data_IF_832956485781
#
_entry.id   IF_832956485781
#
_cell.length_a   1.000
_cell.length_b   1.000
_cell.length_c   1.000
_cell.angle_alpha   90.00
_cell.angle_beta   90.00
_cell.angle_gamma   90.00
#
_symmetry.space_group_name_H-M   'P 1'
#
loop_
_entity.id
_entity.type
_entity.pdbx_description
1 polymer ?
#
# COMPACT_ATOMS: atom_id res chain seq x y z
N UNK A 1 -4.20 -23.76 -22.33
CA UNK A 1 -4.88 -23.28 -21.29
C UNK A 1 -4.59 -21.86 -20.85
N UNK A 2 -5.08 -20.83 -20.28
CA UNK A 2 -4.73 -19.81 -19.81
C UNK A 2 -4.49 -20.33 -18.07
N UNK A 3 -3.47 -19.83 -17.60
CA UNK A 3 -2.93 -20.37 -16.68
C UNK A 3 -4.09 -19.58 -15.52
N UNK A 4 -4.64 -20.20 -14.54
CA UNK A 4 -5.45 -19.62 -13.45
C UNK A 4 -4.86 -18.86 -12.53
N UNK A 5 -5.37 -17.47 -12.39
CA UNK A 5 -5.08 -16.43 -11.72
C UNK A 5 -5.35 -16.65 -10.30
N UNK A 6 -4.86 -16.99 -9.03
CA UNK A 6 -5.01 -16.64 -8.15
C UNK A 6 -4.67 -15.53 -6.99
N UNK A 7 -5.18 -15.01 -6.36
CA UNK A 7 -4.63 -13.62 -5.32
C UNK A 7 -4.22 -14.15 -3.81
N UNK A 8 -3.23 -13.61 -3.29
CA UNK A 8 -3.30 -13.79 -2.03
C UNK A 8 -4.63 -13.00 -0.93
N UNK A 9 -4.44 -13.67 0.54
CA UNK A 9 -5.75 -13.08 1.11
C UNK A 9 -5.04 -12.42 1.98
N UNK A 10 -5.19 -11.27 2.40
CA UNK A 10 -5.18 -10.43 3.48
C UNK A 10 -5.80 -10.99 4.75
N UNK A 11 -4.91 -9.99 5.96
CA UNK A 11 -5.59 -10.55 7.43
C UNK A 11 -5.96 -12.33 7.17
N UNK A 12 -5.26 -13.20 6.62
CA UNK A 12 -6.05 -15.01 6.82
C UNK A 12 -5.72 -15.24 7.96
N UNK A 13 -4.33 -14.68 8.85
CA UNK A 13 -4.01 -15.10 10.02
C UNK A 13 -5.20 -14.60 11.25
N UNK A 14 -5.42 -13.34 11.14
CA UNK A 14 -6.64 -12.90 12.14
C UNK A 14 -7.99 -13.68 11.73
N UNK A 15 -8.27 -13.93 10.34
CA UNK A 15 -9.61 -14.50 10.18
C UNK A 15 -9.92 -16.03 11.05
N UNK A 16 -8.70 -16.99 10.33
CA UNK A 16 -8.85 -18.02 10.91
C UNK A 16 -8.17 -18.65 12.11
N UNK A 17 -7.05 -17.85 12.54
CA UNK A 17 -6.38 -18.05 13.61
C UNK A 17 -6.80 -17.48 14.89
N UNK A 18 -7.10 -16.31 14.91
CA UNK A 18 -8.23 -15.54 15.81
C UNK A 18 -9.82 -15.41 15.92
N UNK A 19 -10.00 -15.00 15.01
CA UNK A 19 -11.90 -14.81 14.81
C UNK A 19 -12.69 -16.06 14.61
N UNK A 20 -11.96 -17.02 13.59
CA UNK A 20 -12.82 -18.60 13.88
C UNK A 20 -12.44 -19.45 15.09
N UNK A 21 -11.57 -19.22 15.93
CA UNK A 21 -11.09 -20.05 16.86
C UNK A 21 -12.24 -19.45 18.18
N UNK A 22 -11.90 -18.17 18.17
CA UNK A 22 -13.13 -17.33 19.00
C UNK A 22 -14.39 -17.78 19.01
N UNK A 23 -15.12 -17.31 17.47
CA UNK A 23 -16.22 -17.45 17.45
C UNK A 23 -17.35 -19.16 17.66
N UNK A 24 -15.77 -20.01 17.27
CA UNK A 24 -16.54 -21.52 17.46
C UNK A 24 -16.35 -21.78 19.76
N UNK A 25 -15.83 -20.72 20.02
CA UNK A 25 -16.13 -21.11 21.72
C UNK A 25 -17.26 -20.11 22.10
N UNK A 26 -17.71 -19.01 21.20
CA UNK A 26 -18.59 -18.01 21.61
C UNK A 26 -19.56 -17.71 20.33
N UNK A 27 -20.33 -18.43 20.18
CA UNK A 27 -21.09 -18.76 18.87
C UNK A 27 -22.14 -17.99 18.94
N UNK A 28 -22.68 -17.78 20.29
CA UNK A 28 -23.23 -16.67 20.56
C UNK A 28 -23.37 -15.13 20.04
N UNK A 29 -21.90 -14.82 20.76
CA UNK A 29 -21.55 -13.52 20.48
C UNK A 29 -21.37 -12.84 19.08
N UNK A 30 -21.85 -11.59 19.08
CA UNK A 30 -21.71 -10.86 17.49
C UNK A 30 -20.25 -10.56 17.10
N UNK A 31 -20.17 -10.41 15.49
CA UNK A 31 -18.67 -10.56 16.02
C UNK A 31 -18.04 -9.25 15.70
N UNK A 32 -18.77 -7.96 16.33
CA UNK A 32 -18.41 -7.20 17.28
C UNK A 32 -17.89 -7.17 18.70
N UNK A 33 -18.82 -8.05 19.26
CA UNK A 33 -19.07 -8.59 20.65
C UNK A 33 -17.51 -9.11 20.67
N UNK A 34 -17.10 -10.18 19.64
CA UNK A 34 -15.93 -11.18 19.39
C UNK A 34 -14.66 -10.41 19.53
N UNK A 35 -14.60 -9.66 18.37
CA UNK A 35 -13.58 -7.97 18.39
C UNK A 35 -13.36 -7.70 19.82
N UNK A 36 -14.58 -6.70 20.15
CA UNK A 36 -14.32 -6.05 21.93
C UNK A 36 -13.81 -7.13 22.50
N UNK A 37 -14.03 -8.41 22.98
CA UNK A 37 -13.50 -9.30 23.72
C UNK A 37 -12.71 -9.48 23.52
N UNK A 38 -11.59 -10.05 22.35
CA UNK A 38 -10.12 -10.63 22.36
C UNK A 38 -9.58 -9.06 22.68
N UNK A 39 -10.17 -7.94 21.77
CA UNK A 39 -9.10 -6.80 22.38
C UNK A 39 -8.96 -6.34 23.43
N UNK A 40 -10.15 -6.51 24.30
CA UNK A 40 -9.89 -6.34 25.53
C UNK A 40 -9.67 -7.56 26.38
N UNK A 41 -9.14 -8.80 25.79
CA UNK A 41 -8.51 -9.75 26.44
C UNK A 41 -6.95 -9.48 26.42
N UNK A 42 -6.43 -9.52 25.44
CA UNK A 42 -5.40 -8.76 24.59
C UNK A 42 -4.43 -7.90 25.44
N UNK A 43 -5.37 -6.67 25.98
CA UNK A 43 -4.71 -5.53 26.02
C UNK A 43 -4.38 -5.61 27.75
N UNK A 44 -5.57 -6.52 28.38
CA UNK A 44 -5.78 -6.18 30.23
C UNK A 44 -4.97 -7.92 30.43
N UNK A 45 -4.87 -8.47 29.97
CA UNK A 45 -4.15 -10.05 30.10
C UNK A 45 -2.86 -9.50 30.91
N UNK A 46 -1.98 -9.79 32.34
CA UNK A 46 -0.82 -10.27 32.21
C UNK A 46 0.07 -10.39 31.22
N UNK A 47 1.43 -9.93 30.85
CA UNK A 47 2.19 -10.37 30.27
C UNK A 47 2.82 -12.22 30.35
N UNK A 48 2.67 -13.02 29.44
CA UNK A 48 3.62 -14.37 29.52
C UNK A 48 4.70 -13.65 29.34
N UNK A 49 5.63 -15.36 30.52
CA UNK A 49 7.23 -14.40 30.50
C UNK A 49 8.03 -14.28 28.94
N UNK A 50 7.63 -14.91 27.99
CA UNK A 50 8.55 -14.38 26.66
C UNK A 50 7.50 -13.54 25.76
N UNK A 51 6.72 -12.54 26.30
CA UNK A 51 6.28 -11.86 25.37
C UNK A 51 6.28 -9.71 25.70
N UNK A 52 6.59 -9.40 24.74
CA UNK A 52 6.53 -8.19 24.63
C UNK A 52 5.51 -7.55 24.54
N UNK A 53 5.46 -6.30 25.51
CA UNK A 53 4.50 -5.45 25.36
C UNK A 53 4.13 -4.53 23.92
N UNK A 54 5.23 -4.63 23.05
CA UNK A 54 5.32 -4.42 21.71
C UNK A 54 4.45 -5.54 20.89
N UNK A 55 5.33 -6.51 20.75
CA UNK A 55 4.55 -7.73 20.15
C UNK A 55 2.53 -8.01 20.16
N UNK A 56 2.29 -7.50 21.38
CA UNK A 56 1.35 -7.43 21.66
C UNK A 56 0.09 -6.11 21.31
N UNK A 57 0.98 -5.31 21.21
CA UNK A 57 0.32 -4.60 20.44
C UNK A 57 0.28 -4.03 19.21
N UNK A 58 1.53 -4.86 18.48
CA UNK A 58 0.99 -5.34 17.01
C UNK A 58 0.35 -6.14 16.69
N UNK A 59 -0.41 -7.24 17.61
CA UNK A 59 -0.93 -8.38 17.58
C UNK A 59 -2.10 -7.41 17.50
N UNK A 60 -2.79 -6.73 18.57
CA UNK A 60 -3.69 -5.48 18.64
C UNK A 60 -4.00 -4.66 17.72
N UNK A 61 -3.01 -4.48 17.17
CA UNK A 61 -2.85 -3.32 15.67
C UNK A 61 -3.62 -4.11 14.74
N UNK A 62 -3.15 -5.32 14.41
CA UNK A 62 -3.49 -5.97 13.02
C UNK A 62 -5.02 -6.79 13.46
N UNK A 63 -5.63 -6.74 14.97
CA UNK A 63 -6.85 -6.78 15.05
C UNK A 63 -7.88 -5.48 14.77
N UNK A 64 -7.23 -4.39 15.11
CA UNK A 64 -8.08 -3.16 14.81
C UNK A 64 -8.11 -3.42 13.07
N UNK A 65 -7.23 -3.80 12.32
CA UNK A 65 -7.52 -3.53 10.64
C UNK A 65 -8.23 -4.77 10.40
N UNK A 66 -7.88 -5.68 10.84
CA UNK A 66 -9.59 -7.00 10.89
C UNK A 66 -10.62 -6.47 11.02
N UNK A 67 -11.12 -5.44 12.00
CA UNK A 67 -11.80 -4.87 12.11
C UNK A 67 -12.97 -3.93 11.15
N UNK A 68 -12.01 -3.38 10.65
CA UNK A 68 -12.08 -2.69 9.80
C UNK A 68 -12.45 -3.03 8.26
N UNK A 69 -11.74 -4.78 8.27
CA UNK A 69 -12.44 -5.91 6.90
C UNK A 69 -13.61 -6.09 7.68
N UNK A 70 -13.82 -6.51 8.83
CA UNK A 70 -15.30 -6.91 9.20
C UNK A 70 -16.46 -6.07 8.64
N UNK A 71 -15.98 -4.16 9.09
CA UNK A 71 -17.13 -3.68 8.82
C UNK A 71 -17.22 -3.21 7.18
N UNK A 72 -16.19 -3.47 6.69
CA UNK A 72 -16.11 -3.20 5.28
C UNK A 72 -15.08 -1.72 4.90
N UNK A 73 -15.09 -1.20 5.95
CA UNK A 73 -14.29 0.10 5.78
C UNK A 73 -12.79 0.23 5.27
N UNK A 74 -12.14 -1.50 5.54
CA UNK A 74 -11.15 -1.86 4.62
C UNK A 74 -11.28 -1.68 2.87
N UNK A 75 -10.29 -0.69 2.43
CA UNK A 75 -10.38 -0.88 1.17
C UNK A 75 -9.18 -2.28 0.61
N UNK A 76 -9.95 -3.06 -0.08
CA UNK A 76 -9.34 -4.07 -0.46
C UNK A 76 -8.64 -3.58 -2.42
N UNK A 77 -7.46 -3.74 -2.21
CA UNK A 77 -6.76 -3.60 -3.69
C UNK A 77 -6.23 -4.80 -4.18
N UNK A 78 -6.74 -4.98 -5.28
CA UNK A 78 -6.39 -5.81 -6.34
C UNK A 78 -5.17 -5.36 -7.69
N UNK A 79 -4.06 -5.80 -7.28
CA UNK A 79 -2.96 -5.95 -8.77
C UNK A 79 -3.38 -6.79 -9.74
N UNK A 80 -3.74 -6.06 -10.57
CA UNK A 80 -4.21 -7.01 -12.19
C UNK A 80 -2.78 -7.82 -12.21
N UNK A 81 -1.44 -7.13 -12.20
CA UNK A 81 -0.32 -8.01 -12.35
C UNK A 81 0.44 -7.80 -11.22
N UNK A 82 1.70 -8.75 -10.93
CA UNK A 82 2.70 -8.74 -9.69
C UNK A 82 3.49 -7.47 -10.08
N UNK A 83 3.90 -7.41 -11.40
CA UNK A 83 4.78 -6.33 -11.60
C UNK A 83 4.37 -5.10 -11.19
N UNK A 84 3.25 -4.98 -11.10
CA UNK A 84 2.85 -3.33 -10.25
C UNK A 84 3.37 -3.18 -8.88
N UNK A 85 3.41 -3.99 -8.06
CA UNK A 85 3.71 -4.28 -6.84
C UNK A 85 5.74 -4.19 -6.94
N UNK A 86 6.35 -4.96 -7.60
CA UNK A 86 7.69 -4.88 -8.04
C UNK A 86 7.84 -3.51 -8.34
N UNK A 87 7.39 -2.98 -9.24
CA UNK A 87 7.26 -1.47 -9.23
C UNK A 87 7.16 0.06 -8.04
N UNK A 88 6.14 -0.55 -7.27
CA UNK A 88 5.60 0.21 -6.50
C UNK A 88 6.80 0.46 -5.31
N UNK A 89 7.13 -0.85 -4.94
CA UNK A 89 7.96 -1.01 -4.22
C UNK A 89 9.36 -0.60 -4.15
N UNK A 90 10.11 -0.74 -5.68
CA UNK A 90 11.23 -0.20 -5.69
C UNK A 90 11.15 0.77 -6.50
N UNK A 91 9.97 1.86 -6.39
CA UNK A 91 10.05 3.46 -7.29
C UNK A 91 11.21 4.27 -5.44
N UNK A 92 11.80 5.11 -5.82
CA UNK A 92 11.66 5.88 -4.37
C UNK A 92 11.66 6.71 -4.11
N UNK A 93 11.10 7.38 -3.12
CA UNK A 93 9.97 8.56 -2.86
C UNK A 93 10.78 9.56 -2.69
N UNK A 94 10.86 10.37 -3.77
CA UNK A 94 11.51 11.49 -3.86
C UNK A 94 11.40 13.11 -3.38
N UNK A 95 9.61 12.84 -3.12
CA UNK A 95 9.04 14.37 -2.67
C UNK A 95 8.22 13.93 -1.46
N UNK A 96 9.16 13.23 -0.79
CA UNK A 96 7.88 12.50 0.52
C UNK A 96 6.96 13.41 1.65
N UNK A 97 7.93 14.65 1.95
CA UNK A 97 7.07 15.55 2.57
C UNK A 97 5.77 16.34 1.56
N UNK A 98 5.85 16.57 0.32
CA UNK A 98 5.13 17.01 -0.43
C UNK A 98 3.69 15.75 -0.92
N UNK A 99 4.37 15.29 -1.32
CA UNK A 99 3.25 13.49 -1.05
C UNK A 99 2.16 13.49 0.27
N UNK A 100 2.79 13.47 1.44
CA UNK A 100 2.18 13.72 2.43
C UNK A 100 1.38 14.68 2.34
N UNK A 101 2.14 16.01 2.24
CA UNK A 101 0.27 17.06 2.43
C UNK A 101 -0.31 16.85 1.27
N UNK A 102 0.12 16.52 0.26
CA UNK A 102 -1.10 16.36 -0.91
C UNK A 102 -2.32 15.56 -0.24
N UNK A 103 -1.40 14.15 0.59
CA UNK A 103 -2.23 12.85 0.32
C UNK A 103 -3.12 13.49 1.89
N UNK A 104 -2.61 14.44 2.92
CA UNK A 104 -3.48 14.80 3.80
C UNK A 104 -4.39 16.07 3.61
N UNK A 105 -4.30 16.54 2.35
CA UNK A 105 -5.21 17.94 2.21
C UNK A 105 -6.10 16.85 1.39
N UNK A 106 -6.06 15.88 0.53
CA UNK A 106 -6.88 15.58 -0.50
C UNK A 106 -7.82 13.77 0.18
N UNK A 107 -7.29 13.46 1.71
CA UNK A 107 -7.73 12.11 2.22
C UNK A 107 -9.08 12.89 3.25
N UNK A 108 -9.49 12.05 3.95
CA UNK A 108 -10.79 11.80 4.79
C UNK A 108 -9.88 11.99 5.99
N UNK A 109 -10.37 13.27 6.85
CA UNK A 109 -9.78 14.00 7.99
C UNK A 109 -11.04 12.85 8.95
N UNK A 110 -9.79 12.01 9.95
CA UNK A 110 -11.01 11.60 11.00
C UNK A 110 -10.24 11.57 12.54
N UNK A 111 -10.62 10.81 13.42
CA UNK A 111 -10.19 10.41 14.73
C UNK A 111 -9.83 9.31 14.67
N UNK A 112 -8.87 8.57 14.70
CA UNK A 112 -8.44 6.90 15.06
C UNK A 112 -8.09 6.93 16.34
N UNK A 113 -8.60 6.17 17.16
CA UNK A 113 -7.91 5.34 18.06
C UNK A 113 -7.43 4.09 18.05
N UNK A 114 -6.13 3.91 17.12
CA UNK A 114 -4.95 2.59 16.92
C UNK A 114 -4.34 2.64 18.41
N UNK A 115 -4.73 0.90 18.33
CA UNK A 115 -3.93 0.41 19.73
C UNK A 115 -2.11 0.45 19.75
N UNK A 116 -1.89 0.82 18.84
CA UNK A 116 0.14 0.52 18.27
C UNK A 116 0.05 2.30 18.52
N UNK A 117 -0.47 2.89 18.16
CA UNK A 117 -0.05 4.57 18.10
C UNK A 117 0.01 5.26 19.44
N UNK A 118 1.43 5.28 19.69
CA UNK A 118 1.70 6.18 20.92
C UNK A 118 2.00 7.66 20.42
N UNK A 119 1.70 8.26 19.77
CA UNK A 119 1.25 9.44 19.16
C UNK A 119 0.34 10.03 19.02
N UNK A 120 -0.56 10.38 19.99
CA UNK A 120 -1.54 11.45 20.06
C UNK A 120 -2.71 10.95 19.96
N UNK A 121 -3.37 10.30 21.01
CA UNK A 121 -5.21 10.29 21.42
C UNK A 121 -5.17 11.53 21.27
N UNK A 122 -6.46 11.61 20.29
CA UNK A 122 -7.03 12.95 20.13
C UNK A 122 -6.48 13.89 18.84
N UNK A 123 -5.86 13.09 18.10
CA UNK A 123 -5.32 14.31 17.02
C UNK A 123 -6.04 13.86 15.86
N UNK A 124 -6.20 15.07 15.49
CA UNK A 124 -6.93 14.97 13.49
C UNK A 124 -6.04 14.61 12.74
N UNK A 125 -6.33 13.40 12.27
CA UNK A 125 -5.15 12.28 11.40
C UNK A 125 -6.09 12.19 10.09
N UNK A 126 -5.25 11.80 9.01
CA UNK A 126 -6.13 11.05 7.72
C UNK A 126 -5.36 9.74 7.73
N UNK A 127 -6.24 8.68 7.53
CA UNK A 127 -5.58 7.14 7.48
C UNK A 127 -6.46 6.72 6.50
N UNK A 128 -5.65 5.85 5.68
CA UNK A 128 -5.70 5.16 4.66
C UNK A 128 -5.30 3.51 5.01
N UNK A 129 -7.00 2.49 4.87
CA UNK A 129 -6.76 1.00 5.14
C UNK A 129 -6.86 0.31 4.12
N UNK A 130 -5.70 -0.53 3.66
CA UNK A 130 -5.84 -1.15 2.88
C UNK A 130 -5.19 -2.36 2.92
N UNK A 131 -5.93 -3.45 2.16
CA UNK A 131 -5.81 -4.75 2.66
C UNK A 131 -5.41 -4.97 0.44
N UNK A 132 -3.76 -5.21 0.13
CA UNK A 132 -3.40 -5.39 -0.67
C UNK A 132 -3.42 -6.85 -1.29
N UNK A 133 -4.35 -6.92 -2.43
CA UNK A 133 -3.95 -8.74 -3.13
C UNK A 133 -3.02 -8.28 -4.51
N UNK A 134 -2.16 -9.18 -4.30
CA UNK A 134 -1.41 -9.41 -5.53
C UNK A 134 -1.35 -11.10 -6.34
N UNK A 135 -1.06 -11.14 -7.37
CA UNK A 135 -1.78 -12.37 -8.07
C UNK A 135 -0.18 -13.12 -7.84
N UNK A 136 -0.79 -14.28 -8.01
CA UNK A 136 0.61 -15.00 -7.72
C UNK A 136 1.27 -15.38 -6.48
N UNK A 137 1.19 -14.10 -5.55
CA UNK A 137 1.60 -14.56 -4.29
C UNK A 137 0.83 -14.93 -2.98
N UNK A 138 1.77 -15.76 -1.99
CA UNK A 138 1.19 -16.44 -1.00
C UNK A 138 0.58 -15.41 0.11
N UNK A 139 1.83 -14.49 0.34
CA UNK A 139 1.52 -13.66 1.37
C UNK A 139 0.78 -12.45 1.02
N UNK A 140 -0.42 -11.97 1.72
CA UNK A 140 -1.29 -10.71 1.06
C UNK A 140 -0.17 -9.49 2.54
N UNK A 141 0.07 -8.20 1.79
CA UNK A 141 -0.16 -7.02 2.35
C UNK A 141 -1.12 -6.10 3.27
N UNK A 142 -1.57 -6.37 4.49
CA UNK A 142 -2.48 -5.04 4.76
C UNK A 142 -1.73 -3.42 5.28
N UNK A 143 -2.32 -2.74 5.38
CA UNK A 143 -1.78 -1.55 5.72
C UNK A 143 -2.35 -0.85 6.07
N UNK A 144 -1.57 0.49 7.19
CA UNK A 144 -2.71 1.83 7.95
C UNK A 144 -1.66 2.71 7.16
N UNK A 145 -1.81 3.39 6.31
CA UNK A 145 -1.29 4.41 6.21
C UNK A 145 -1.76 5.97 7.28
N UNK A 146 -1.13 6.18 8.24
CA UNK A 146 -2.01 7.41 9.18
C UNK A 146 -0.55 8.73 9.10
N UNK A 147 -1.47 10.03 8.72
CA UNK A 147 -0.83 11.44 8.54
C UNK A 147 -0.99 11.69 9.47
N UNK A 148 -0.26 12.24 10.65
CA UNK A 148 -0.68 12.99 11.49
C UNK A 148 -0.48 14.62 11.24
N UNK A 149 -1.11 15.60 11.71
CA UNK A 149 -0.85 16.72 11.79
C UNK A 149 0.39 17.69 11.66
N UNK A 150 1.30 17.28 12.62
CA UNK A 150 2.94 17.35 12.72
C UNK A 150 3.45 16.50 11.67
N UNK A 151 3.38 16.44 10.64
CA UNK A 151 3.99 15.67 9.54
C UNK A 151 4.55 14.04 9.64
N UNK A 152 4.59 13.96 10.97
CA UNK A 152 4.48 12.97 10.94
C UNK A 152 3.85 11.66 9.79
N UNK A 153 4.13 10.60 9.17
CA UNK A 153 3.48 9.47 8.70
C UNK A 153 4.20 7.93 9.53
N UNK A 154 3.25 7.48 10.09
CA UNK A 154 3.13 6.22 10.74
C UNK A 154 2.04 4.92 9.85
N UNK A 155 3.15 3.79 9.61
CA UNK A 155 2.35 3.08 8.71
C UNK A 155 2.66 1.70 9.52
N UNK A 156 1.60 1.22 9.86
CA UNK A 156 1.07 -0.44 10.40
C UNK A 156 1.13 -1.06 9.26
N UNK A 157 1.56 -2.22 9.31
CA UNK A 157 1.74 -3.24 7.48
C UNK A 157 1.35 -4.43 9.14
N UNK A 158 0.43 -5.36 8.03
CA UNK A 158 0.82 -6.86 8.29
C UNK A 158 0.71 -7.57 7.45
N UNK A 159 1.69 -8.94 7.35
CA UNK A 159 1.78 -9.72 6.24
C UNK A 159 2.06 -11.50 6.89
N UNK A 160 0.85 -11.93 7.16
CA UNK A 160 0.71 -13.01 7.78
C UNK A 160 0.64 -12.87 9.09
N UNK A 161 1.39 -13.44 10.08
CA UNK A 161 1.49 -13.52 11.45
C UNK A 161 2.30 -12.07 11.71
N UNK A 162 3.24 -11.72 10.73
CA UNK A 162 4.05 -10.58 10.95
C UNK A 162 3.88 -9.53 10.90
N UNK A 163 3.48 -8.55 12.08
CA UNK A 163 3.67 -7.31 11.75
C UNK A 163 4.30 -6.39 12.27
N UNK A 164 4.23 -4.91 11.68
CA UNK A 164 5.32 -3.53 12.54
C UNK A 164 4.90 -2.11 12.06
N UNK A 165 5.81 -1.53 12.79
CA UNK A 165 5.24 -0.07 12.37
C UNK A 165 6.79 0.27 11.84
N UNK A 166 6.21 1.47 10.81
CA UNK A 166 7.47 2.15 10.06
C UNK A 166 6.92 3.64 10.09
N UNK A 167 7.67 4.82 10.73
CA UNK A 167 7.50 5.97 10.73
C UNK A 167 8.55 6.57 9.63
N UNK A 168 7.86 7.83 9.28
CA UNK A 168 8.69 8.64 8.17
C UNK A 168 10.36 8.66 8.32
N UNK A 169 9.95 8.85 9.81
CA UNK A 169 12.02 8.76 10.41
C UNK A 169 12.58 7.87 10.69
N UNK A 170 12.24 6.89 11.18
CA UNK A 170 12.72 4.95 10.72
C UNK A 170 13.03 4.57 9.20
N UNK A 171 11.88 5.48 8.26
CA UNK A 171 12.24 5.39 6.62
C UNK A 171 13.36 5.63 6.50
N UNK A 172 13.67 6.99 7.13
CA UNK A 172 15.23 7.67 6.23
C UNK A 172 16.01 7.16 6.88
N UNK A 173 16.07 6.77 8.38
CA UNK A 173 17.11 5.82 8.54
C UNK A 173 17.29 4.73 8.17
N UNK A 174 16.14 3.69 8.15
CA UNK A 174 16.55 2.44 7.41
C UNK A 174 17.57 2.50 5.83
N UNK A 175 17.22 4.11 4.82
CA UNK A 175 17.80 3.88 3.94
C UNK A 175 18.96 4.05 3.58
N UNK A 176 19.52 4.69 5.24
CA UNK A 176 21.37 4.46 5.18
C UNK A 176 21.58 3.30 5.86
N UNK A 177 21.18 1.85 5.75
CA UNK A 177 21.21 0.86 6.14
C UNK A 177 20.70 -0.37 4.93
N UNK A 178 22.24 -1.48 4.89
CA UNK A 178 22.01 -2.06 3.69
C UNK A 178 21.61 -3.90 4.41
N UNK A 179 21.08 -3.46 5.76
CA UNK A 179 20.88 -5.16 6.35
C UNK A 179 19.54 -5.25 5.34
N UNK A 180 19.26 -6.79 5.23
CA UNK A 180 17.79 -7.11 4.86
C UNK A 180 16.30 -6.67 5.59
N UNK A 181 16.35 -6.56 6.90
CA UNK A 181 15.92 -5.79 7.49
C UNK A 181 15.13 -4.54 7.15
N UNK A 182 16.45 -3.89 7.56
CA UNK A 182 15.98 -2.23 6.62
C UNK A 182 15.45 -2.21 5.19
N UNK A 183 16.09 -2.99 4.16
CA UNK A 183 15.66 -3.34 3.13
C UNK A 183 14.03 -3.78 2.91
N UNK A 184 13.98 -4.31 3.49
CA UNK A 184 12.37 -4.93 3.16
C UNK A 184 11.21 -3.61 4.07
N UNK A 185 11.57 -3.23 5.34
CA UNK A 185 11.26 -2.10 5.53
C UNK A 185 10.62 -0.59 4.64
N UNK A 186 12.04 -0.51 3.87
CA UNK A 186 11.79 0.55 2.99
C UNK A 186 11.06 0.23 1.96
N UNK A 187 10.62 -0.95 1.28
CA UNK A 187 9.92 -1.93 0.28
C UNK A 187 8.42 -1.61 0.94
N UNK A 188 8.08 -1.74 1.83
CA UNK A 188 7.02 -2.05 2.43
C UNK A 188 6.41 -0.35 2.83
N UNK A 189 7.27 0.31 3.13
CA UNK A 189 7.41 1.78 3.15
C UNK A 189 6.71 2.43 2.02
N UNK A 190 7.34 1.98 0.99
CA UNK A 190 7.30 2.66 -0.84
C UNK A 190 6.25 2.18 -1.32
N UNK A 191 5.91 0.92 -0.77
CA UNK A 191 4.78 0.33 -1.90
C UNK A 191 3.65 0.86 -1.06
N UNK A 192 3.25 0.78 0.38
CA UNK A 192 1.99 1.53 0.76
C UNK A 192 1.86 3.18 0.46
N UNK A 193 2.75 4.05 0.24
CA UNK A 193 2.67 5.53 0.11
C UNK A 193 3.08 5.17 -1.65
N UNK A 194 3.48 4.64 -2.19
CA UNK A 194 3.30 4.86 -3.54
C UNK A 194 2.16 3.94 -4.49
N UNK A 195 1.36 3.35 -3.77
CA UNK A 195 0.16 2.54 -3.86
C UNK A 195 -0.97 3.65 -4.20
N UNK A 196 -1.39 4.15 -2.89
CA UNK A 196 -2.12 5.63 -2.53
C UNK A 196 -1.73 6.13 -3.17
N UNK A 197 -0.58 6.64 -4.01
CA UNK A 197 0.00 8.08 -4.91
C UNK A 197 -0.17 8.25 -5.99
N UNK A 198 -0.30 6.35 -6.59
CA UNK A 198 -0.49 5.74 -7.95
C UNK A 198 -1.84 5.92 -8.36
N UNK A 199 -2.43 5.71 -7.16
CA UNK A 199 -4.57 5.51 -7.43
C UNK A 199 -5.12 7.11 -7.91
N UNK A 200 -4.32 7.73 -7.12
CA UNK A 200 -4.31 10.10 -7.15
C UNK A 200 -3.99 9.65 -8.95
N UNK A 201 -2.80 9.62 -9.16
CA UNK A 201 -2.15 10.45 -10.30
C UNK A 201 -2.92 9.87 -11.20
N UNK A 202 -3.41 8.07 -11.59
CA UNK A 202 -3.91 7.28 -12.41
C UNK A 202 -4.74 6.44 -12.63
N UNK A 203 -6.25 7.53 -12.50
CA UNK A 203 -7.46 7.73 -11.83
C UNK A 203 -8.16 6.22 -13.25
N UNK A 204 -7.62 6.23 -14.16
CA UNK A 204 -8.21 5.23 -15.32
C UNK A 204 -7.63 4.58 -15.18
N UNK A 205 -6.63 3.80 -14.55
CA UNK A 205 -5.94 2.72 -13.97
C UNK A 205 -6.77 1.62 -12.86
N UNK A 206 -7.71 2.04 -12.01
CA UNK A 206 -8.26 1.85 -10.96
C UNK A 206 -9.47 1.89 -11.54
N UNK A 207 -10.08 0.45 -11.46
CA UNK A 207 -11.43 -0.07 -11.80
C UNK A 207 -11.82 -0.60 -10.29
N UNK A 208 -13.55 -0.05 -9.97
CA UNK A 208 -13.96 -0.64 -9.51
C UNK A 208 -14.47 -2.16 -9.41
N UNK A 209 -14.31 -3.18 -8.23
CA UNK A 209 -14.57 -4.34 -8.14
C UNK A 209 -13.64 -5.36 -8.11
N UNK A 210 -13.89 -6.39 -8.02
CA UNK A 210 -13.28 -7.74 -8.23
C UNK A 210 -12.76 -8.32 -9.53
N UNK A 211 -11.48 -8.52 -9.65
CA UNK A 211 -10.82 -9.52 -10.90
C UNK A 211 -11.92 -10.74 -10.80
N UNK A 212 -12.14 -10.91 -12.60
CA UNK A 212 -12.41 -12.68 -12.74
C UNK A 212 -11.58 -13.55 -12.24
N UNK A 213 -11.46 -13.71 -11.26
CA UNK A 213 -11.07 -14.95 -10.47
C UNK A 213 -11.46 -16.18 -10.63
N UNK A 214 -10.84 -17.17 -11.47
CA UNK A 214 -11.25 -18.66 -11.83
C UNK A 214 -11.48 -19.88 -10.72
N UNK A 215 -10.75 -19.39 -9.33
CA UNK A 215 -11.00 -19.66 -8.35
C UNK A 215 -12.70 -19.55 -7.76
N UNK A 216 -13.28 -20.83 -7.33
CA UNK A 216 -14.58 -20.41 -6.65
C UNK A 216 -14.37 -20.55 -5.03
N UNK A 217 -13.75 -19.58 -4.46
CA UNK A 217 -13.78 -19.49 -2.84
C UNK A 217 -14.83 -18.48 -2.81
N UNK A 218 -16.08 -18.96 -1.96
CA UNK A 218 -17.07 -18.12 -1.33
C UNK A 218 -16.31 -17.29 -0.24
N UNK A 219 -15.90 -16.54 -0.35
CA UNK A 219 -15.22 -15.63 0.35
C UNK A 219 -16.42 -14.29 0.37
N UNK A 220 -17.06 -14.14 1.54
CA UNK A 220 -17.91 -12.91 1.79
C UNK A 220 -16.28 -11.81 1.81
N UNK A 221 -16.49 -11.65 0.73
CA UNK A 221 -14.82 -10.25 0.29
C UNK A 221 -16.38 -8.88 0.72
N UNK A 222 -15.37 -7.77 1.62
CA UNK A 222 -15.94 -6.30 1.53
C UNK A 222 -17.05 -5.57 0.06
N UNK A 223 -17.17 -4.89 0.11
CA UNK A 223 -17.87 -4.44 -1.12
C UNK A 223 -16.80 -2.64 -1.32
N UNK A 224 -15.88 -2.58 -0.40
CA UNK A 224 -14.92 -2.14 -1.10
C UNK A 224 -13.82 -2.34 -2.01
N UNK A 225 -13.90 -3.27 -3.14
CA UNK A 225 -12.87 -3.02 -3.85
C UNK A 225 -12.13 -2.73 -4.84
N UNK A 226 -11.14 -2.57 -4.87
CA UNK A 226 -10.87 -2.00 -7.19
C UNK A 226 -9.25 -2.70 -7.01
N UNK A 227 -9.64 -2.71 -8.54
CA UNK A 227 -8.69 -3.04 -9.31
C UNK A 227 -7.62 -2.09 -9.81
N UNK A 228 -6.47 -2.45 -10.03
CA UNK A 228 -5.40 -1.75 -10.30
C UNK A 228 -4.73 -2.31 -11.44
N UNK A 229 -4.81 -1.79 -12.85
CA UNK A 229 -3.29 -2.16 -13.60
C UNK A 229 -2.72 -1.13 -13.72
N UNK A 230 -1.27 -1.49 -14.26
CA UNK A 230 -0.26 -0.89 -14.36
C UNK A 230 -0.63 -0.17 -16.09
N UNK A 231 -0.39 1.54 -15.73
CA UNK A 231 -0.43 2.30 -16.82
C UNK A 231 0.58 2.56 -17.57
N UNK A 232 -0.08 1.77 -18.97
CA UNK A 232 1.13 2.24 -19.74
C UNK A 232 2.46 3.43 -19.78
N UNK A 233 2.52 4.17 -19.47
CA UNK A 233 3.37 5.51 -18.95
C UNK A 233 4.59 4.53 -17.75
N UNK A 234 3.93 3.72 -17.49
CA UNK A 234 5.07 2.77 -16.41
C UNK A 234 5.97 1.94 -17.10
N UNK A 235 5.71 0.95 -17.83
CA UNK A 235 6.16 -0.56 -18.94
C UNK A 235 7.11 0.15 -19.07
N UNK A 236 8.08 0.97 -19.08
CA UNK A 236 9.48 1.41 -19.82
C UNK A 236 10.30 0.75 -19.36
N UNK A 237 11.57 0.06 -20.14
CA UNK A 237 12.62 -0.98 -20.29
C UNK A 237 13.94 -0.47 -18.62
N UNK A 238 14.45 -1.59 -18.46
CA UNK A 238 15.31 -1.90 -17.49
C UNK A 238 16.72 -1.60 -18.02
N UNK A 239 17.85 -0.64 -17.32
CA UNK A 239 18.94 -0.81 -16.72
C UNK A 239 19.34 0.30 -16.18
N UNK A 240 20.20 0.06 -14.71
CA UNK A 240 21.22 1.35 -14.61
C UNK A 240 22.33 0.85 -14.39
N UNK A 241 23.79 1.43 -13.91
CA UNK A 241 24.12 2.61 -13.36
C UNK A 241 25.18 3.54 -14.48
N UNK A 242 25.27 4.78 -14.17
CA UNK A 242 26.52 5.69 -14.11
C UNK A 242 26.43 7.31 -14.34
N UNK A 243 26.29 8.22 -12.93
CA UNK A 243 25.93 9.50 -13.12
C UNK A 243 27.35 10.18 -13.94
N UNK A 244 27.39 10.43 -14.84
CA UNK A 244 27.86 11.53 -15.57
C UNK A 244 27.80 11.16 -16.80
N UNK A 245 27.43 10.06 -17.35
CA UNK A 245 27.36 9.32 -18.95
C UNK A 245 25.52 9.84 -19.35
N UNK A 246 25.56 9.30 -20.67
CA UNK A 246 24.23 9.98 -21.03
C UNK A 246 22.92 8.34 -20.41
N UNK A 247 21.81 8.58 -19.72
CA UNK A 247 21.43 7.65 -18.73
C UNK A 247 19.72 8.02 -18.83
N UNK A 248 19.22 6.57 -18.34
CA UNK A 248 17.98 7.01 -18.39
C UNK A 248 17.09 6.94 -17.21
N UNK A 249 16.41 8.20 -17.14
CA UNK A 249 15.54 8.43 -15.85
C UNK A 249 14.79 8.18 -15.42
N UNK A 250 14.51 7.11 -14.58
CA UNK A 250 13.13 6.38 -14.14
C UNK A 250 11.61 7.45 -13.77
N UNK A 251 10.76 7.16 -14.31
CA UNK A 251 9.40 7.37 -13.55
C UNK A 251 9.25 7.57 -12.89
N UNK A 252 8.61 8.88 -12.16
CA UNK A 252 8.67 8.73 -10.29
C UNK A 252 7.38 9.69 -10.34
N UNK A 253 6.61 9.82 -9.20
CA UNK A 253 5.61 10.45 -8.76
C UNK A 253 6.36 12.17 -8.17
N UNK A 254 5.59 13.06 -8.47
CA UNK A 254 6.36 14.44 -7.85
C UNK A 254 4.88 15.51 -8.17
N UNK A 255 4.72 16.62 -7.29
CA UNK A 255 3.60 17.30 -6.93
C UNK A 255 4.05 18.35 -7.88
N UNK A 256 3.57 18.78 -8.23
CA UNK A 256 3.34 20.54 -9.29
C UNK A 256 3.82 21.68 -8.21
N UNK A 257 4.44 22.18 -7.98
CA UNK A 257 4.38 23.29 -7.25
C UNK A 257 4.59 25.07 -7.81
N UNK A 258 5.47 24.74 -8.92
CA UNK A 258 5.83 25.84 -9.20
C UNK A 258 4.95 26.95 -10.06
N UNK A 259 4.26 28.31 -9.91
CA UNK A 259 3.44 28.82 -10.17
C UNK A 259 3.31 28.91 -12.47
N UNK A 260 4.35 28.50 -12.54
CA UNK A 260 4.15 27.89 -14.05
C UNK A 260 3.29 26.71 -14.35
N UNK A 261 2.58 25.80 -13.82
CA UNK A 261 2.18 25.08 -14.22
C UNK A 261 0.51 25.63 -13.26
N UNK A 262 0.36 26.59 -14.33
CA UNK A 262 -1.30 27.34 -13.87
C UNK A 262 -2.29 26.90 -13.67
N UNK A 263 -2.77 25.39 -14.21
CA UNK A 263 -4.12 24.63 -14.27
C UNK A 263 -3.44 23.34 -13.71
N UNK A 264 -2.22 22.95 -13.58
CA UNK A 264 -1.88 21.61 -12.72
C UNK A 264 -1.66 21.62 -11.58
N UNK A 265 -1.04 23.12 -11.20
CA UNK A 265 -0.10 23.26 -9.68
C UNK A 265 -0.67 22.83 -8.90
N UNK A 266 -0.58 22.38 -7.83
CA UNK A 266 -1.12 21.08 -6.68
C UNK A 266 -1.19 19.79 -6.43
N UNK A 267 -1.10 19.33 -8.01
CA UNK A 267 -1.86 17.65 -8.42
C UNK A 267 -0.45 17.07 -8.67
N UNK A 268 -0.33 15.99 -7.62
CA UNK A 268 0.57 15.34 -8.07
C UNK A 268 0.39 14.43 -9.45
N UNK A 269 1.55 14.55 -10.13
CA UNK A 269 1.68 13.97 -11.38
C UNK A 269 2.78 12.73 -11.60
N UNK A 270 2.31 11.46 -12.47
CA UNK A 270 3.50 11.06 -12.65
C UNK A 270 4.42 11.44 -14.04
N UNK A 271 5.79 11.86 -13.68
CA UNK A 271 6.75 12.42 -14.18
C UNK A 271 7.37 10.82 -15.22
N UNK A 272 7.56 10.59 -16.62
CA UNK A 272 7.47 9.72 -17.23
C UNK A 272 9.22 9.73 -17.23
N UNK A 273 9.59 8.47 -18.16
CA UNK A 273 11.07 8.14 -17.66
C UNK A 273 11.69 9.12 -19.05
N UNK A 274 12.52 9.66 -18.80
CA UNK A 274 13.38 10.58 -20.01
C UNK A 274 14.70 10.15 -19.79
N UNK A 275 15.16 10.35 -20.67
CA UNK A 275 16.85 10.50 -21.17
C UNK A 275 17.63 11.59 -20.64
N UNK A 276 18.34 11.26 -19.63
CA UNK A 276 18.97 12.75 -19.19
C UNK A 276 20.01 12.87 -20.22
N UNK A 277 20.49 14.14 -20.69
CA UNK A 277 22.10 14.24 -20.99
C UNK A 277 22.40 13.47 -22.15
N UNK A 278 20.86 12.99 -23.14
CA UNK A 278 21.42 12.19 -24.88
C UNK A 278 20.30 12.52 -25.44
N UNK A 279 20.05 12.22 -26.50
CA UNK A 279 18.80 11.61 -27.33
C UNK A 279 18.59 10.04 -27.73
N UNK A 280 17.52 9.63 -27.50
CA UNK A 280 17.17 8.75 -27.92
C UNK A 280 16.50 8.26 -29.00
N UNK A 281 16.58 7.32 -30.05
CA UNK A 281 15.39 7.38 -31.11
C UNK A 281 15.22 5.15 -30.91
N UNK A 282 14.30 5.52 -30.81
CA UNK A 282 13.81 4.09 -30.79
C UNK A 282 13.32 3.71 -32.12
N UNK A 283 13.90 2.60 -32.67
CA UNK A 283 14.03 1.97 -33.93
C UNK A 283 13.28 0.50 -33.76
N UNK A 284 11.88 0.74 -34.69
CA UNK A 284 10.98 -0.07 -34.60
C UNK A 284 10.95 -1.40 -36.00
N UNK A 285 11.04 -2.45 -35.59
CA UNK A 285 10.50 -3.45 -37.26
C UNK A 285 9.41 -3.20 -37.85
N UNK A 286 9.04 -2.95 -38.70
CA UNK A 286 8.11 -2.80 -39.36
C UNK A 286 6.63 -3.49 -38.95
N UNK A 287 6.65 -4.17 -38.05
CA UNK A 287 5.18 -5.05 -37.68
C UNK A 287 4.71 -4.71 -36.49
N UNK A 288 5.83 -4.00 -36.26
CA UNK A 288 5.47 -3.24 -34.44
C UNK A 288 4.60 -1.79 -34.31
N UNK A 289 4.17 -1.14 -35.46
CA UNK A 289 3.93 0.09 -35.74
C UNK A 289 2.67 0.20 -35.69
N UNK A 290 1.72 -0.55 -35.56
CA UNK A 290 -0.07 -1.10 -35.62
C UNK A 290 -0.25 -0.59 -34.43
N UNK A 291 0.30 -0.89 -33.42
CA UNK A 291 -0.78 -0.81 -32.44
C UNK A 291 0.30 0.10 -30.94
N UNK A 292 0.78 0.89 -31.40
CA UNK A 292 1.12 2.22 -30.44
C UNK A 292 0.91 3.74 -31.09
N UNK A 293 0.35 3.91 -31.99
CA UNK A 293 -0.52 5.70 -32.06
C UNK A 293 -1.13 5.80 -31.14
N UNK A 294 -0.50 6.15 -30.00
CA UNK A 294 -1.58 7.69 -29.65
C UNK A 294 -1.40 8.74 -29.76
N UNK A 295 -2.76 9.23 -30.00
CA UNK A 295 -2.66 10.41 -30.99
C UNK A 295 -2.18 11.96 -30.15
N UNK A 296 -1.57 12.67 -30.84
CA UNK A 296 -1.04 13.52 -30.81
C UNK A 296 -1.67 14.94 -30.65
N UNK A 297 -1.96 15.53 -29.62
CA UNK A 297 -2.85 17.28 -29.52
C UNK A 297 -1.42 17.67 -28.85
#
# INVERSE_FOLDING_TARGET
MAKKIWYSTPLTWYWNEIYKTQKRITPYLSDEDVFRSIKYNMLNVPLQKNESKLNRMLIAGGLDLWNEDLKGDLLHIFFAEKYLRDYLKDMKISDLESIRDYLYANGKKTEVEYTWSSELENESCVYYSIGLHVPYEKEALSFNVILYENSTIEIFFNSGQNSGIITNIHYQDSLLKEDEKSKKLCEIFRLAINTITYMKCFPESVKEGVPKITKGKEEIRSNNNVIIKPSLKILGDESTPNAKIPHFRRGYFKVLKSPKFKNKRGQVIYVSETMVRGKAKTLYTSDTLKENEIPSK
#
